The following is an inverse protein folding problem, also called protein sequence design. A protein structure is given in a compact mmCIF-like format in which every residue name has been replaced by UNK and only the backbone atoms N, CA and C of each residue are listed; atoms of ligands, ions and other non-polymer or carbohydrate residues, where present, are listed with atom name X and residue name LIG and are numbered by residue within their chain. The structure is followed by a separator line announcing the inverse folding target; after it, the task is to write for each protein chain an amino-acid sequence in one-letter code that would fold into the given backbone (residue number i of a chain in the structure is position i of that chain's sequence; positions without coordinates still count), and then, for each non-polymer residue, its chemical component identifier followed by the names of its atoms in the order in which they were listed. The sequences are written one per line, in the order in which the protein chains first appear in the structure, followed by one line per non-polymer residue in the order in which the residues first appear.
data_IF_311017840744
#
_entry.id   IF_311017840744
#
_cell.length_a   1.000
_cell.length_b   1.000
_cell.length_c   1.000
_cell.angle_alpha   90.00
_cell.angle_beta   90.00
_cell.angle_gamma   90.00
#
_symmetry.space_group_name_H-M   'P 1'
#
loop_
_entity.id
_entity.type
_entity.pdbx_description
1 polymer ?
#
# COMPACT_ATOMS: atom_id res chain seq x y z
N UNK A 1 -14.58 -20.92 -10.37
CA UNK A 1 -13.08 -20.20 -10.73
C UNK A 1 -12.96 -19.22 -9.29
N UNK A 2 -11.78 -19.36 -8.42
CA UNK A 2 -11.28 -18.54 -7.29
C UNK A 2 -11.90 -17.04 -7.36
N UNK A 3 -11.11 -16.61 -8.84
CA UNK A 3 -11.27 -15.24 -9.08
C UNK A 3 -12.35 -14.67 -10.06
N UNK A 4 -13.27 -13.35 -10.01
CA UNK A 4 -13.91 -12.98 -11.01
C UNK A 4 -13.70 -12.76 -12.49
N UNK A 5 -12.15 -12.81 -12.63
CA UNK A 5 -11.42 -12.91 -13.79
C UNK A 5 -11.70 -13.92 -14.77
N UNK A 6 -12.16 -13.85 -15.93
CA UNK A 6 -12.12 -14.95 -16.86
C UNK A 6 -10.68 -15.15 -17.41
N UNK A 7 -10.44 -16.46 -17.41
CA UNK A 7 -8.92 -17.15 -18.08
C UNK A 7 -9.40 -17.56 -19.08
N UNK A 8 -10.74 -17.93 -19.48
CA UNK A 8 -11.25 -18.34 -21.00
C UNK A 8 -11.08 -17.34 -22.21
N UNK A 9 -10.20 -16.99 -22.36
CA UNK A 9 -10.14 -15.25 -23.35
C UNK A 9 -8.87 -15.84 -23.69
N UNK A 10 -8.70 -15.13 -24.88
CA UNK A 10 -7.52 -14.43 -25.43
C UNK A 10 -6.81 -14.25 -25.00
N UNK A 11 -5.20 -14.73 -24.85
CA UNK A 11 -4.51 -15.58 -25.30
C UNK A 11 -4.36 -17.08 -24.74
N UNK A 12 -5.01 -16.78 -23.83
CA UNK A 12 -5.12 -18.13 -22.64
C UNK A 12 -5.70 -19.01 -22.82
N UNK A 13 -7.01 -18.96 -22.92
CA UNK A 13 -7.90 -20.27 -23.22
C UNK A 13 -8.05 -20.80 -22.33
N UNK A 14 -7.86 -20.64 -21.13
CA UNK A 14 -7.73 -21.60 -19.81
C UNK A 14 -9.41 -22.16 -19.62
N UNK A 15 -10.17 -23.24 -20.14
CA UNK A 15 -11.42 -23.89 -20.38
C UNK A 15 -11.58 -24.78 -18.99
N UNK A 16 -11.09 -24.69 -17.64
CA UNK A 16 -11.38 -25.13 -17.02
C UNK A 16 -12.65 -25.40 -16.32
N UNK A 17 -13.15 -26.25 -16.07
CA UNK A 17 -14.33 -26.54 -15.56
C UNK A 17 -14.45 -27.82 -14.47
N UNK A 18 -14.94 -27.30 -13.46
CA UNK A 18 -15.14 -28.85 -12.48
C UNK A 18 -16.33 -29.59 -13.16
N UNK A 19 -17.15 -29.12 -13.62
CA UNK A 19 -17.96 -30.55 -14.28
C UNK A 19 -17.47 -31.43 -14.92
N UNK A 20 -16.16 -31.55 -15.56
CA UNK A 20 -15.04 -32.40 -16.09
C UNK A 20 -14.64 -33.28 -15.22
N UNK A 21 -14.49 -32.77 -13.86
CA UNK A 21 -13.77 -33.27 -12.43
C UNK A 21 -12.43 -33.88 -13.04
N UNK A 22 -11.52 -32.72 -13.60
CA UNK A 22 -10.30 -33.30 -14.10
C UNK A 22 -9.24 -32.54 -13.00
N UNK A 23 -8.64 -33.66 -12.21
CA UNK A 23 -8.28 -33.23 -10.88
C UNK A 23 -6.41 -32.88 -11.31
N UNK A 24 -6.18 -33.55 -12.43
CA UNK A 24 -4.84 -34.17 -12.60
C UNK A 24 -4.49 -33.58 -14.05
N UNK A 25 -3.87 -33.23 -14.71
CA UNK A 25 -2.89 -33.21 -16.46
C UNK A 25 -1.87 -34.36 -16.23
N UNK A 26 -1.74 -34.66 -17.21
CA UNK A 26 -0.91 -36.24 -17.03
C UNK A 26 -0.28 -36.34 -18.68
N UNK A 27 0.44 -35.66 -18.73
CA UNK A 27 1.44 -35.18 -19.81
C UNK A 27 2.24 -36.83 -20.12
N UNK A 28 1.86 -36.99 -21.98
CA UNK A 28 2.58 -38.07 -22.44
C UNK A 28 3.60 -37.73 -23.12
N UNK A 29 4.23 -38.81 -22.88
CA UNK A 29 5.92 -38.65 -23.51
C UNK A 29 5.60 -38.70 -25.59
N UNK A 30 6.38 -37.55 -26.17
CA UNK A 30 6.65 -38.01 -27.61
C UNK A 30 5.13 -36.91 -28.10
N UNK A 31 4.32 -36.26 -27.24
CA UNK A 31 3.23 -35.42 -27.31
C UNK A 31 4.07 -33.70 -27.14
N UNK A 32 3.30 -32.68 -28.09
CA UNK A 32 3.35 -31.61 -27.68
C UNK A 32 2.64 -30.99 -26.40
N UNK A 33 3.13 -30.40 -25.40
CA UNK A 33 2.21 -29.67 -24.27
C UNK A 33 1.65 -28.56 -24.96
N UNK A 34 0.76 -28.16 -24.55
CA UNK A 34 0.05 -26.77 -25.13
C UNK A 34 -0.05 -26.26 -23.94
N UNK A 35 -0.29 -24.52 -24.57
CA UNK A 35 0.00 -23.69 -23.22
C UNK A 35 -0.59 -23.20 -22.49
N UNK A 36 -1.96 -23.61 -22.82
CA UNK A 36 -3.31 -23.78 -21.76
C UNK A 36 -3.00 -25.15 -20.87
N UNK A 37 -2.68 -26.03 -21.07
CA UNK A 37 -2.52 -27.12 -20.04
C UNK A 37 -1.61 -27.02 -18.97
N UNK A 38 -0.82 -26.11 -19.32
CA UNK A 38 0.58 -25.76 -18.40
C UNK A 38 -0.32 -24.49 -17.44
N UNK A 39 -1.09 -23.76 -17.84
CA UNK A 39 -2.24 -22.38 -17.42
C UNK A 39 -3.22 -23.36 -16.42
N UNK A 40 -4.12 -24.55 -16.91
CA UNK A 40 -4.86 -24.91 -16.26
C UNK A 40 -4.37 -25.74 -15.19
N UNK A 41 -3.14 -26.28 -15.30
CA UNK A 41 -2.44 -27.41 -13.87
C UNK A 41 -2.42 -26.31 -12.81
N UNK A 42 -2.05 -24.90 -12.59
CA UNK A 42 -2.44 -23.72 -11.86
C UNK A 42 -3.58 -23.63 -11.67
N UNK A 43 -4.56 -23.68 -12.61
CA UNK A 43 -5.99 -23.33 -12.11
C UNK A 43 -6.60 -24.57 -11.43
N UNK A 44 -6.16 -25.95 -11.48
CA UNK A 44 -6.66 -26.76 -10.80
C UNK A 44 -6.11 -26.97 -9.39
N UNK A 45 -4.86 -26.72 -9.35
CA UNK A 45 -4.24 -26.23 -7.59
C UNK A 45 -4.78 -25.34 -7.23
N UNK A 46 -5.41 -23.71 -7.49
CA UNK A 46 -5.99 -23.12 -7.25
C UNK A 46 -7.25 -23.21 -6.79
N UNK A 47 -8.06 -24.16 -7.70
CA UNK A 47 -9.57 -24.39 -6.85
C UNK A 47 -9.25 -25.32 -5.70
N UNK A 48 -8.47 -26.00 -5.71
CA UNK A 48 -8.19 -27.06 -4.61
C UNK A 48 -7.92 -25.72 -3.20
N UNK A 49 -7.05 -24.92 -3.42
CA UNK A 49 -6.56 -24.19 -2.13
C UNK A 49 -7.57 -23.42 -1.84
N UNK A 50 -8.67 -22.70 -3.13
CA UNK A 50 -9.66 -22.02 -3.10
C UNK A 50 -10.72 -22.71 -1.88
N UNK A 51 -10.78 -24.10 -2.47
CA UNK A 51 -12.02 -24.95 -1.79
C UNK A 51 -11.67 -25.59 -0.05
N UNK A 52 -10.55 -25.11 0.09
CA UNK A 52 -10.05 -25.54 1.14
C UNK A 52 -10.13 -24.46 2.14
N UNK A 53 -9.89 -23.39 1.54
CA UNK A 53 -9.82 -21.73 2.05
C UNK A 53 -11.22 -21.24 2.56
N UNK A 54 -12.01 -21.49 1.71
CA UNK A 54 -13.49 -21.12 1.74
C UNK A 54 -14.38 -21.79 2.53
N UNK A 55 -13.76 -22.80 3.27
CA UNK A 55 -13.93 -23.46 4.40
C UNK A 55 -13.70 -22.94 5.30
N UNK A 56 -12.37 -22.62 5.48
CA UNK A 56 -11.63 -22.18 6.45
C UNK A 56 -11.50 -20.43 6.94
N UNK A 57 -11.96 -19.76 6.19
CA UNK A 57 -12.19 -18.34 5.98
C UNK A 57 -13.14 -17.62 5.56
N UNK A 58 -13.64 -16.31 6.09
CA UNK A 58 -14.69 -15.70 5.38
C UNK A 58 -13.46 -14.64 4.25
N UNK A 59 -14.23 -14.07 3.08
CA UNK A 59 -13.78 -13.50 1.85
C UNK A 59 -13.23 -11.99 2.85
N UNK A 60 -12.18 -11.90 2.92
CA UNK A 60 -11.34 -10.68 3.47
C UNK A 60 -10.70 -10.97 4.81
N UNK A 61 -11.02 -12.01 5.42
CA UNK A 61 -10.28 -12.61 6.62
C UNK A 61 -8.83 -12.10 6.66
N UNK A 62 -8.11 -12.29 7.56
CA UNK A 62 -6.44 -11.65 8.00
C UNK A 62 -6.04 -13.30 8.16
N UNK A 63 -5.22 -13.51 7.36
CA UNK A 63 -5.09 -15.02 7.61
C UNK A 63 -3.30 -14.52 7.99
N UNK A 64 -2.19 -13.40 8.09
CA UNK A 64 -1.41 -13.26 8.85
C UNK A 64 -1.97 -11.70 9.28
N UNK A 65 -1.88 -11.22 10.41
CA UNK A 65 -2.46 -10.26 11.25
C UNK A 65 -1.81 -9.07 10.86
N UNK A 66 -2.39 -8.16 10.06
CA UNK A 66 -1.70 -6.84 10.43
C UNK A 66 -2.63 -6.03 10.49
N UNK A 67 -1.65 -5.06 11.82
CA UNK A 67 -2.71 -4.46 12.67
C UNK A 67 -3.46 -3.01 11.96
N UNK A 68 -4.89 -3.07 12.41
CA UNK A 68 -5.66 -2.21 11.82
C UNK A 68 -6.15 -0.95 13.15
N UNK A 69 -5.30 0.54 12.73
CA UNK A 69 -6.36 1.44 13.93
C UNK A 69 -6.47 2.76 13.43
N UNK A 70 -6.82 3.44 14.15
CA UNK A 70 -7.07 4.72 14.12
C UNK A 70 -6.34 5.68 15.06
N UNK A 71 -5.87 6.84 14.17
CA UNK A 71 -5.15 7.56 15.08
C UNK A 71 -6.27 9.44 14.91
N UNK A 72 -6.68 9.25 16.08
CA UNK A 72 -7.42 10.36 16.11
C UNK A 72 -6.75 11.79 16.48
N UNK A 73 -5.17 11.51 16.66
CA UNK A 73 -4.54 12.39 17.10
C UNK A 73 -3.22 12.87 16.54
N UNK A 74 -3.33 12.89 15.02
CA UNK A 74 -2.90 12.36 13.63
C UNK A 74 -2.39 14.04 13.40
N UNK A 75 -1.53 14.82 14.50
CA UNK A 75 -1.20 16.27 14.71
C UNK A 75 -0.96 16.87 13.26
N UNK A 76 -1.31 17.47 12.62
CA UNK A 76 -1.23 18.33 11.64
C UNK A 76 -0.25 20.18 11.69
N UNK A 77 0.11 20.26 11.29
CA UNK A 77 1.66 21.82 10.87
C UNK A 77 1.26 22.15 9.54
N UNK A 78 0.33 23.26 9.43
CA UNK A 78 0.08 23.69 7.98
C UNK A 78 1.30 24.52 8.21
N UNK A 79 2.06 24.93 7.16
CA UNK A 79 3.14 25.85 6.81
C UNK A 79 2.80 27.34 6.38
N UNK A 80 3.37 28.14 6.52
CA UNK A 80 3.66 29.23 5.52
C UNK A 80 4.27 29.36 4.71
N UNK A 81 5.55 28.96 4.67
CA UNK A 81 6.90 28.41 3.90
C UNK A 81 7.86 27.46 4.28
N UNK A 82 8.42 26.82 3.48
CA UNK A 82 9.57 26.14 3.52
C UNK A 82 10.84 26.28 2.85
N UNK A 83 12.09 25.86 3.13
CA UNK A 83 13.61 26.27 2.97
C UNK A 83 13.35 24.83 1.83
N UNK A 84 13.10 23.97 1.58
CA UNK A 84 12.91 23.09 0.53
C UNK A 84 11.87 23.00 -0.32
N UNK A 85 12.18 22.51 -1.52
CA UNK A 85 10.80 22.69 -2.92
C UNK A 85 9.94 21.84 -2.53
N UNK A 86 10.46 20.37 -2.04
CA UNK A 86 9.63 19.33 -1.75
C UNK A 86 9.16 18.75 -0.59
N UNK A 87 7.69 18.89 -0.06
CA UNK A 87 7.39 18.63 1.41
C UNK A 87 8.04 17.66 1.71
N UNK A 88 7.68 16.44 0.61
CA UNK A 88 7.96 15.32 1.21
C UNK A 88 9.63 15.03 1.67
N UNK A 89 10.12 15.78 1.37
CA UNK A 89 11.36 15.33 2.48
C UNK A 89 11.36 15.93 3.79
N UNK A 90 11.05 16.22 3.93
CA UNK A 90 10.51 16.50 5.31
C UNK A 90 10.23 15.32 6.45
N UNK A 91 9.62 13.97 5.38
CA UNK A 91 8.91 13.06 6.18
C UNK A 91 10.37 11.95 6.48
N UNK A 92 9.92 12.05 8.03
CA UNK A 92 10.88 10.72 8.37
C UNK A 92 11.76 11.38 9.47
N UNK A 93 12.15 13.00 9.00
CA UNK A 93 12.86 13.83 9.98
C UNK A 93 12.51 13.76 11.15
N UNK A 94 13.48 14.49 12.05
CA UNK A 94 13.19 15.18 13.48
C UNK A 94 12.75 16.40 12.98
N UNK A 95 11.64 17.74 13.49
CA UNK A 95 11.98 18.70 13.68
C UNK A 95 11.79 19.28 14.64
N UNK A 96 11.88 20.37 15.50
CA UNK A 96 12.15 21.44 16.28
C UNK A 96 11.71 22.73 16.21
N UNK A 97 11.50 23.01 16.93
CA UNK A 97 10.47 24.55 17.10
C UNK A 97 11.58 25.19 18.01
N UNK A 98 11.56 26.87 16.96
CA UNK A 98 12.49 27.49 17.75
C UNK A 98 12.20 28.54 18.87
N UNK A 99 10.75 28.15 18.92
CA UNK A 99 10.79 29.31 20.42
C UNK A 99 10.03 28.32 21.57
N UNK A 100 8.76 27.31 20.27
CA UNK A 100 8.31 26.48 21.92
C UNK A 100 9.34 25.62 22.45
N UNK A 101 10.32 24.83 21.85
CA UNK A 101 11.36 24.22 21.81
C UNK A 101 10.80 22.49 21.88
N UNK A 102 9.61 22.26 21.26
CA UNK A 102 9.09 21.24 21.39
C UNK A 102 9.73 20.45 20.09
N UNK A 103 10.19 18.92 20.31
CA UNK A 103 10.14 18.59 19.06
C UNK A 103 9.21 17.55 18.86
N UNK A 104 8.94 17.21 17.43
CA UNK A 104 8.59 15.59 16.63
C UNK A 104 9.24 15.22 15.52
N UNK A 105 8.32 14.22 15.18
CA UNK A 105 9.08 13.41 14.04
C UNK A 105 7.98 13.43 12.80
N UNK A 106 8.26 14.11 11.83
CA UNK A 106 7.48 13.91 10.45
C UNK A 106 7.42 12.61 10.16
N UNK A 107 5.58 11.97 10.22
CA UNK A 107 5.70 10.97 9.67
C UNK A 107 4.39 10.95 8.59
N UNK A 108 4.20 11.78 8.11
CA UNK A 108 4.24 12.38 6.76
C UNK A 108 3.64 13.58 6.44
N UNK A 109 3.42 13.99 4.76
CA UNK A 109 3.31 14.92 4.37
C UNK A 109 2.27 15.09 3.30
N UNK A 110 1.78 16.71 3.23
CA UNK A 110 0.60 16.66 1.92
C UNK A 110 1.50 17.69 1.54
N UNK A 111 1.27 18.16 -0.23
CA UNK A 111 1.63 19.33 -0.75
C UNK A 111 0.26 20.33 -0.59
N UNK A 112 0.24 21.64 -0.69
CA UNK A 112 -0.33 22.70 -1.13
C UNK A 112 -1.34 21.90 -2.34
N UNK A 113 -2.24 22.33 -2.38
CA UNK A 113 -3.54 21.78 -3.69
C UNK A 113 -4.57 23.12 -3.83
N UNK A 114 -4.07 24.23 -2.99
CA UNK A 114 -4.29 25.75 -3.55
C UNK A 114 -5.47 26.12 -2.49
N UNK A 115 -5.84 25.50 -1.99
CA UNK A 115 -6.44 25.71 -0.94
C UNK A 115 -6.36 25.35 0.68
N UNK A 116 -5.60 23.90 0.75
CA UNK A 116 -5.19 23.92 1.78
C UNK A 116 -3.75 24.66 1.62
N UNK A 117 -3.06 24.90 2.81
CA UNK A 117 -1.40 24.87 2.33
C UNK A 117 -1.13 23.72 2.71
N UNK A 118 1.23 23.68 2.38
CA UNK A 118 1.89 22.37 2.66
C UNK A 118 1.51 22.37 3.93
N UNK A 119 1.21 21.33 3.93
CA UNK A 119 0.69 20.47 5.59
C UNK A 119 1.90 19.35 6.35
N UNK A 120 2.33 19.38 7.14
CA UNK A 120 3.19 18.07 7.59
C UNK A 120 2.30 17.38 8.81
N UNK A 121 2.10 16.20 8.54
CA UNK A 121 2.04 15.56 9.81
C UNK A 121 2.54 15.08 10.70
N UNK A 122 2.59 15.27 12.15
CA UNK A 122 3.81 14.66 13.02
C UNK A 122 3.18 14.37 14.12
N UNK A 123 4.22 13.41 15.22
CA UNK A 123 4.02 12.53 16.17
C UNK A 123 5.14 13.63 17.15
N UNK A 124 4.46 14.56 18.06
CA UNK A 124 5.55 14.84 19.79
C UNK A 124 5.97 13.99 20.34
N UNK A 125 7.18 14.11 20.43
CA UNK A 125 8.34 13.35 21.39
C UNK A 125 8.15 14.11 22.65
N UNK A 126 8.01 15.06 23.11
CA UNK A 126 8.15 15.79 24.20
C UNK A 126 7.44 17.01 24.47
N UNK A 127 7.60 17.39 25.53
CA UNK A 127 7.17 18.84 25.80
C UNK A 127 8.16 19.68 26.05
N UNK A 128 7.99 21.19 25.98
CA UNK A 128 8.90 22.39 25.93
C UNK A 128 9.86 22.44 27.61
N UNK A 129 11.32 21.74 27.51
CA UNK A 129 12.35 21.42 28.50
C UNK A 129 12.02 22.23 29.83
N UNK A 130 11.45 23.45 29.65
CA UNK A 130 11.73 24.48 30.83
C UNK A 130 10.27 24.52 31.33
N UNK A 131 9.39 24.35 29.95
CA UNK A 131 7.58 24.81 31.20
C UNK A 131 6.75 23.26 31.15
N UNK A 132 7.44 22.37 30.54
CA UNK A 132 6.55 21.03 30.50
C UNK A 132 5.17 21.57 30.27
N UNK A 133 4.38 22.41 29.98
CA UNK A 133 2.99 22.79 29.22
C UNK A 133 3.30 22.86 27.83
N UNK A 134 3.82 23.70 27.37
CA UNK A 134 4.13 23.60 25.68
C UNK A 134 4.40 22.22 24.87
N UNK A 135 3.15 21.50 24.57
CA UNK A 135 3.04 20.18 23.61
C UNK A 135 3.15 20.11 22.24
N UNK A 136 3.00 21.27 21.62
CA UNK A 136 3.05 21.52 20.35
C UNK A 136 3.26 22.76 19.97
N UNK A 137 3.99 22.88 18.28
CA UNK A 137 4.33 23.91 17.79
C UNK A 137 3.71 25.26 18.29
N UNK A 138 4.34 26.68 18.14
CA UNK A 138 3.43 27.45 18.20
C UNK A 138 3.31 28.15 16.97
N UNK A 139 2.14 29.21 16.58
CA UNK A 139 2.00 29.50 15.37
C UNK A 139 3.02 30.79 15.24
N UNK A 140 3.39 30.87 13.76
CA UNK A 140 4.67 31.54 12.77
C UNK A 140 5.75 31.26 14.20
N UNK A 141 6.37 30.54 14.57
CA UNK A 141 7.62 29.71 14.59
C UNK A 141 8.11 28.90 13.52
N UNK A 142 9.32 29.32 13.56
CA UNK A 142 10.57 28.09 12.57
C UNK A 142 11.37 27.04 13.24
N UNK A 143 10.06 26.06 12.39
CA UNK A 143 11.04 24.47 12.46
C UNK A 143 12.50 24.44 12.25
N UNK A 144 13.32 23.84 12.52
CA UNK A 144 14.55 22.73 12.14
C UNK A 144 14.45 21.62 12.00
N UNK A 145 14.55 20.92 10.65
CA UNK A 145 14.37 19.46 10.27
C UNK A 145 16.19 19.06 11.13
N UNK A 146 15.88 17.82 11.21
CA UNK A 146 17.66 17.29 11.23
C UNK A 146 18.50 17.37 10.13
N UNK A 147 18.00 17.40 8.99
CA UNK A 147 18.73 17.75 7.89
C UNK A 147 18.85 19.08 7.33
N UNK A 148 18.39 20.09 8.54
CA UNK A 148 19.11 21.53 8.10
C UNK A 148 17.75 22.59 7.57
N UNK A 149 16.78 21.47 6.68
CA UNK A 149 15.90 22.47 6.36
C UNK A 149 15.10 23.00 7.45
N UNK A 150 14.74 23.97 6.66
CA UNK A 150 13.24 24.75 8.16
C UNK A 150 12.40 25.21 7.43
N UNK A 151 10.73 25.33 7.93
CA UNK A 151 9.60 25.69 7.93
C UNK A 151 9.36 26.90 8.61
N UNK A 152 7.91 27.70 8.13
CA UNK A 152 7.70 28.60 9.04
C UNK A 152 6.32 27.56 9.52
N UNK A 153 5.74 27.67 10.57
CA UNK A 153 4.29 26.92 10.80
C UNK A 153 3.10 28.47 10.58
N UNK A 154 2.59 27.85 9.97
CA UNK A 154 1.14 28.84 10.14
C UNK A 154 0.07 28.75 11.35
N UNK A 155 -0.23 27.28 11.01
CA UNK A 155 -1.12 26.86 12.70
C UNK A 155 -1.10 25.75 12.59
N UNK A 156 -1.33 25.05 14.09
CA UNK A 156 -1.21 23.57 13.94
C UNK A 156 -3.13 23.11 14.29
N UNK A 157 -3.34 21.71 13.93
CA UNK A 157 -4.48 21.78 13.96
C UNK A 157 -4.11 19.96 14.25
N UNK A 158 -5.39 19.09 14.74
CA UNK A 158 -5.53 17.81 14.88
C UNK A 158 -6.47 16.89 13.79
N UNK A 159 -5.79 16.28 12.95
CA UNK A 159 -6.59 15.65 12.31
C UNK A 159 -6.35 14.03 12.71
N UNK A 160 -7.37 12.84 11.32
CA UNK A 160 -7.54 11.81 12.02
C UNK A 160 -6.28 11.21 10.77
N UNK A 161 -6.15 9.71 11.03
CA UNK A 161 -6.15 8.47 9.79
C UNK A 161 -6.17 7.47 10.46
N UNK A 162 -6.55 6.50 9.08
CA UNK A 162 -6.74 5.06 9.30
C UNK A 162 -5.29 4.51 9.04
N UNK A 163 -4.89 3.50 9.49
CA UNK A 163 -3.81 2.58 9.11
C UNK A 163 -3.61 1.11 9.54
N UNK A 164 -3.52 1.05 8.43
CA UNK A 164 -3.47 -0.60 8.45
C UNK A 164 -1.41 -1.14 8.16
N UNK A 165 -0.74 -2.03 9.09
CA UNK A 165 -0.03 -2.31 8.72
C UNK A 165 0.28 -3.89 7.96
N UNK A 166 1.37 -4.54 7.63
CA UNK A 166 1.39 -5.23 6.76
C UNK A 166 0.99 -6.51 7.14
N UNK A 167 0.23 -7.56 6.54
CA UNK A 167 -0.82 -8.04 6.18
C UNK A 167 -0.60 -9.15 5.63
N UNK A 168 -1.47 -11.10 5.32
CA UNK A 168 -1.87 -11.27 3.87
C UNK A 168 -3.50 -11.74 4.50
N UNK A 169 -4.60 -11.57 3.66
CA UNK A 169 -5.93 -11.41 3.79
C UNK A 169 -6.34 -12.55 2.37
N UNK A 170 -6.94 -13.57 2.79
CA UNK A 170 -7.87 -14.36 1.81
C UNK A 170 -9.18 -13.40 1.15
N UNK A 171 -8.80 -13.67 -0.14
CA UNK A 171 -9.42 -13.09 -1.13
C UNK A 171 -9.71 -13.74 -2.37
N UNK A 172 -10.76 -14.62 -3.18
CA UNK A 172 -11.33 -15.32 -4.05
C UNK A 172 -9.87 -16.32 -4.29
N UNK A 173 -9.95 -17.21 -3.00
CA UNK A 173 -9.05 -18.54 -3.17
C UNK A 173 -7.57 -18.25 -3.44
N UNK A 174 -7.12 -16.52 -3.15
CA UNK A 174 -5.89 -16.38 -2.97
C UNK A 174 -5.45 -15.95 -1.92
N UNK A 175 -4.50 -15.90 -1.18
CA UNK A 175 -3.64 -15.41 -0.27
C UNK A 175 -2.76 -14.23 -0.63
N UNK A 176 -3.64 -12.92 -0.38
CA UNK A 176 -3.02 -11.45 -0.60
C UNK A 176 -1.93 -10.33 0.28
N UNK A 177 -1.05 -10.77 -0.13
CA UNK A 177 -0.08 -9.64 1.05
C UNK A 177 -0.58 -7.87 0.74
N UNK A 178 -1.10 -7.75 1.62
CA UNK A 178 -1.15 -5.93 1.64
C UNK A 178 0.05 -5.27 2.71
N UNK A 179 0.26 -4.31 1.63
CA UNK A 179 1.42 -3.35 2.14
C UNK A 179 1.13 -2.66 3.11
N UNK A 180 1.74 -1.99 4.38
CA UNK A 180 1.79 -1.14 5.52
C UNK A 180 1.02 0.05 4.61
N UNK A 181 -0.09 1.19 4.84
CA UNK A 181 -0.59 1.94 4.63
C UNK A 181 -1.09 2.63 5.66
N UNK A 182 -0.92 4.30 4.99
CA UNK A 182 -1.88 5.12 6.22
C UNK A 182 -2.45 6.20 5.33
N UNK A 183 -4.23 5.74 5.71
CA UNK A 183 -4.82 7.07 5.18
C UNK A 183 -5.37 7.75 5.57
N UNK A 184 -5.15 9.13 5.63
CA UNK A 184 -5.36 10.62 6.25
C UNK A 184 -7.12 10.31 5.74
N UNK A 185 -7.74 10.65 6.92
CA UNK A 185 -9.33 10.86 6.54
C UNK A 185 -9.51 12.13 6.27
N UNK A 186 -9.86 13.06 7.73
CA UNK A 186 -9.58 14.58 7.79
C UNK A 186 -8.30 15.08 8.03
N UNK A 187 -7.73 15.55 7.34
CA UNK A 187 -6.27 16.51 7.97
C UNK A 187 -6.41 17.75 8.82
N UNK A 188 -7.42 17.87 9.13
CA UNK A 188 -7.79 18.93 10.53
C UNK A 188 -8.73 18.97 11.44
N UNK A 189 -9.34 18.11 11.15
CA UNK A 189 -10.60 17.13 11.84
C UNK A 189 -9.92 16.08 12.44
N UNK A 190 -10.66 15.52 13.76
CA UNK A 190 -10.40 14.12 14.65
C UNK A 190 -11.98 13.59 15.02
N UNK A 191 -12.64 14.42 13.92
CA UNK A 191 -14.31 14.06 14.36
C UNK A 191 -14.43 13.13 12.87
N UNK A 192 -13.60 11.93 12.48
CA UNK A 192 -14.03 11.16 11.10
C UNK A 192 -15.12 10.66 11.34
N UNK A 193 -16.26 10.53 10.02
CA UNK A 193 -17.42 9.15 9.62
C UNK A 193 -17.33 8.84 8.38
N UNK A 194 -16.34 8.34 8.27
CA UNK A 194 -16.18 7.59 6.92
C UNK A 194 -16.03 6.18 7.37
N UNK A 195 -16.71 5.07 6.06
CA UNK A 195 -15.41 3.73 6.10
C UNK A 195 -14.86 3.63 5.23
N UNK A 196 -14.19 2.66 6.37
CA UNK A 196 -12.60 2.63 5.54
C UNK A 196 -12.35 0.99 4.84
N UNK A 197 -11.80 0.67 4.08
CA UNK A 197 -11.78 -0.59 3.62
C UNK A 197 -10.67 -0.92 2.28
N UNK A 198 -9.87 -1.82 2.05
CA UNK A 198 -9.35 -2.15 0.92
C UNK A 198 -10.60 -2.44 0.27
N UNK A 199 -9.85 -2.22 -1.28
CA UNK A 199 -10.53 -2.23 -2.88
C UNK A 199 -9.98 -3.22 -3.45
N UNK A 200 -10.11 -4.86 -3.72
CA UNK A 200 -9.45 -5.71 -4.91
C UNK A 200 -9.20 -5.39 -6.30
N UNK A 201 -8.79 -5.27 -6.59
CA UNK A 201 -8.36 -5.04 -8.16
C UNK A 201 -7.94 -6.19 -8.56
N UNK A 202 -7.69 -6.72 -9.54
CA UNK A 202 -7.53 -8.20 -10.75
C UNK A 202 -6.79 -7.40 -11.88
N UNK A 203 -5.97 -7.87 -12.49
CA UNK A 203 -5.05 -7.31 -13.75
C UNK A 203 -4.28 -8.44 -14.30
N UNK A 204 -3.79 -8.28 -15.26
CA UNK A 204 -3.03 -9.29 -16.18
C UNK A 204 -1.96 -7.99 -16.23
N UNK A 205 -0.74 -8.19 -16.13
CA UNK A 205 0.53 -7.84 -16.00
C UNK A 205 1.49 -8.62 -17.54
N UNK A 206 2.33 -8.00 -18.45
CA UNK A 206 2.46 -8.55 -19.33
C UNK A 206 4.32 -7.94 -19.47
N UNK A 207 4.74 -8.58 -20.60
CA UNK A 207 6.24 -7.85 -20.53
C UNK A 207 6.45 -6.62 -21.05
N UNK A 208 5.37 -5.88 -21.81
CA UNK A 208 5.49 -4.48 -22.03
C UNK A 208 4.65 -3.51 -20.70
N UNK A 209 4.09 -4.22 -19.24
CA UNK A 209 3.90 -3.35 -18.49
C UNK A 209 4.93 -3.80 -17.69
N UNK A 210 6.49 -4.56 -17.26
CA UNK A 210 7.30 -4.69 -16.72
C UNK A 210 7.89 -5.43 -17.18
N UNK A 211 9.65 -4.60 -17.59
CA UNK A 211 10.42 -5.69 -18.28
C UNK A 211 10.82 -6.80 -17.50
N UNK A 212 10.75 -6.68 -16.39
CA UNK A 212 11.45 -7.67 -15.74
C UNK A 212 10.77 -9.11 -15.54
N UNK A 213 10.09 -9.43 -16.27
CA UNK A 213 8.95 -10.22 -17.16
C UNK A 213 9.56 -10.80 -18.75
N UNK A 214 10.94 -10.52 -18.99
CA UNK A 214 11.79 -10.59 -20.03
C UNK A 214 13.03 -11.13 -19.77
N UNK A 215 13.31 -12.54 -20.67
CA UNK A 215 14.49 -13.37 -20.27
C UNK A 215 15.87 -12.40 -19.96
N UNK A 216 16.02 -13.32 -18.81
CA UNK A 216 17.07 -12.73 -17.79
C UNK A 216 18.54 -13.30 -17.87
N UNK A 217 18.79 -14.14 -18.48
CA UNK A 217 19.63 -15.01 -18.75
C UNK A 217 21.26 -14.53 -19.00
N UNK A 218 21.17 -13.89 -18.92
CA UNK A 218 22.44 -13.07 -19.23
C UNK A 218 22.58 -11.79 -18.27
N UNK A 219 21.94 -11.60 -17.41
CA UNK A 219 22.53 -10.89 -16.41
C UNK A 219 21.13 -9.26 -16.68
N UNK A 220 20.51 -9.47 -18.55
CA UNK A 220 20.07 -8.06 -18.67
C UNK A 220 18.83 -8.39 -19.33
N UNK A 221 18.24 -7.84 -18.95
CA UNK A 221 16.92 -7.91 -19.72
C UNK A 221 16.73 -8.17 -21.41
N UNK A 222 16.58 -8.81 -21.90
CA UNK A 222 15.96 -9.35 -23.43
C UNK A 222 14.61 -8.93 -23.78
N UNK A 223 14.40 -7.82 -24.66
CA UNK A 223 13.20 -7.05 -24.88
C UNK A 223 12.75 -8.28 -26.19
N UNK A 224 13.62 -9.01 -26.64
CA UNK A 224 13.05 -9.92 -27.72
C UNK A 224 12.78 -11.28 -27.30
N UNK A 225 13.01 -11.56 -25.94
CA UNK A 225 12.36 -12.75 -25.11
C UNK A 225 11.67 -12.44 -24.19
N UNK A 226 10.43 -12.18 -24.61
CA UNK A 226 9.45 -11.60 -23.71
C UNK A 226 8.52 -13.02 -22.71
N UNK A 227 8.97 -12.57 -21.38
CA UNK A 227 8.22 -14.44 -21.05
C UNK A 227 6.65 -13.78 -20.77
N UNK A 228 5.95 -15.18 -20.36
CA UNK A 228 4.51 -15.19 -20.01
C UNK A 228 3.86 -14.21 -18.99
N UNK A 229 2.56 -14.35 -19.27
CA UNK A 229 2.16 -12.99 -18.65
C UNK A 229 1.74 -13.16 -17.20
N UNK A 230 1.59 -12.42 -15.96
CA UNK A 230 0.96 -12.66 -14.89
C UNK A 230 -0.32 -12.17 -14.03
N UNK A 231 -1.04 -13.16 -13.72
CA UNK A 231 -2.09 -12.37 -13.25
C UNK A 231 -1.74 -11.88 -11.56
N UNK A 232 -2.12 -10.50 -11.87
CA UNK A 232 -1.91 -10.05 -10.37
C UNK A 232 -3.32 -9.26 -9.67
N UNK A 233 -3.44 -8.96 -8.17
CA UNK A 233 -4.17 -8.63 -7.33
C UNK A 233 -3.76 -7.88 -6.54
#
# INVERSE_FOLDING_TARGET
MPSPTDFNVSPYYDDFTESKKFHRILFRPAFAVQARELTQSQTQIQNQIERLSDHLFDKGAMIIPGEIGYDLNYYAVKLTSKSNSTIADYIGKTITGGTSLVTAKVVNAVATDGTDPDTLFVKYFNSNGTDNTTIAFSDGETLTASSGDTAVVNTTATGSAAQIQQGVYYINGFHVQVSAQTLILDKYTNTPSYRVGLTVAESFVTPGDDSSLNDNAQGVSNTNAPGAHRFKI
#
